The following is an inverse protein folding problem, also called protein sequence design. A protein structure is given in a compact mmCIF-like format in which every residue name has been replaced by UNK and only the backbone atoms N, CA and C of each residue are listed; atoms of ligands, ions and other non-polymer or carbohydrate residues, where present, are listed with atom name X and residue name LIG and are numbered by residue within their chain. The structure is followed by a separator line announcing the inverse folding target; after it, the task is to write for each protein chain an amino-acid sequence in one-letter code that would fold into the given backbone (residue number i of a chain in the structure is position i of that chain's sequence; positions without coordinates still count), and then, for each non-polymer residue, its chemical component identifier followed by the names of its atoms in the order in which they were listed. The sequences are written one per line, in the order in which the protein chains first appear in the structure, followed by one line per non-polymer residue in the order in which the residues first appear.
data_IF_954719946007
#
_entry.id   IF_954719946007
#
_cell.length_a   1.000
_cell.length_b   1.000
_cell.length_c   1.000
_cell.angle_alpha   90.00
_cell.angle_beta   90.00
_cell.angle_gamma   90.00
#
_symmetry.space_group_name_H-M   'P 1'
#
loop_
_entity.id
_entity.type
_entity.pdbx_description
1 polymer ?
#
# COMPACT_ATOMS: atom_id res chain seq x y z
N UNK A 1 -48.68 19.85 -29.85
CA UNK A 1 -48.13 18.58 -30.28
C UNK A 1 -46.70 18.46 -29.41
N UNK A 2 -46.57 17.39 -28.46
CA UNK A 2 -45.80 17.35 -28.03
C UNK A 2 -44.63 16.41 -28.62
N UNK A 3 -43.20 16.78 -28.81
CA UNK A 3 -42.78 15.68 -29.42
C UNK A 3 -42.26 14.40 -28.50
N UNK A 4 -42.84 13.64 -29.47
CA UNK A 4 -42.23 12.14 -28.21
C UNK A 4 -40.88 11.87 -27.65
N UNK A 5 -40.13 12.53 -28.88
CA UNK A 5 -38.27 12.54 -27.87
C UNK A 5 -38.48 12.91 -26.89
N UNK A 6 -38.72 14.06 -26.02
CA UNK A 6 -38.56 14.20 -25.01
C UNK A 6 -38.84 12.92 -23.62
N UNK A 7 -39.79 12.35 -23.75
CA UNK A 7 -40.11 11.52 -22.96
C UNK A 7 -39.17 9.84 -23.10
N UNK A 8 -39.28 10.26 -23.93
CA UNK A 8 -37.81 8.63 -24.53
C UNK A 8 -36.62 9.02 -24.04
N UNK A 9 -36.22 10.48 -24.27
CA UNK A 9 -34.93 10.58 -23.64
C UNK A 9 -34.64 10.84 -22.35
N UNK A 10 -35.54 10.81 -21.75
CA UNK A 10 -36.07 10.70 -20.33
C UNK A 10 -35.96 10.03 -19.47
N UNK A 11 -36.55 9.01 -20.08
CA UNK A 11 -36.63 7.52 -20.27
C UNK A 11 -35.53 6.53 -20.25
N UNK A 12 -34.51 7.19 -21.48
CA UNK A 12 -33.19 6.13 -21.47
C UNK A 12 -32.77 6.90 -20.89
N UNK A 13 -32.35 8.25 -20.23
CA UNK A 13 -31.00 8.77 -19.05
C UNK A 13 -31.49 8.15 -17.63
N UNK A 14 -32.69 7.91 -17.33
CA UNK A 14 -33.36 7.42 -16.24
C UNK A 14 -32.57 5.89 -15.62
N UNK A 15 -32.75 5.58 -17.19
CA UNK A 15 -32.30 3.54 -17.21
C UNK A 15 -30.61 3.59 -16.68
N UNK A 16 -29.90 4.57 -17.69
CA UNK A 16 -28.95 5.15 -17.84
C UNK A 16 -28.09 4.86 -16.03
N UNK A 17 -29.25 5.73 -15.35
CA UNK A 17 -28.62 6.04 -14.40
C UNK A 17 -29.06 4.88 -13.02
N UNK A 18 -29.61 4.34 -13.23
CA UNK A 18 -30.39 2.90 -12.25
C UNK A 18 -29.43 1.90 -13.04
N UNK A 19 -29.21 1.89 -14.12
CA UNK A 19 -28.07 0.57 -14.56
C UNK A 19 -26.53 0.81 -13.43
N UNK A 20 -26.33 2.30 -13.27
CA UNK A 20 -24.86 2.79 -13.16
C UNK A 20 -25.37 2.29 -11.23
N UNK A 21 -26.17 2.73 -10.81
CA UNK A 21 -26.64 2.27 -8.98
C UNK A 21 -26.58 0.76 -8.83
N UNK A 22 -27.14 -0.19 -10.48
CA UNK A 22 -27.17 -1.53 -10.04
C UNK A 22 -25.63 -2.13 -10.29
N UNK A 23 -24.42 -1.49 -11.22
CA UNK A 23 -23.68 -2.15 -11.98
C UNK A 23 -23.03 -2.56 -10.84
N UNK A 24 -22.75 -2.45 -9.41
CA UNK A 24 -21.64 -2.48 -8.37
C UNK A 24 -22.14 -2.49 -6.80
N UNK A 25 -22.42 -3.53 -6.31
CA UNK A 25 -22.77 -3.37 -5.20
C UNK A 25 -21.25 -2.99 -4.26
N UNK A 26 -20.94 -1.96 -4.55
CA UNK A 26 -19.91 -1.62 -3.47
C UNK A 26 -19.60 -2.89 -2.37
N UNK A 27 -18.72 -3.80 -2.36
CA UNK A 27 -17.95 -4.08 -1.05
C UNK A 27 -18.58 -3.61 0.15
N UNK A 28 -19.29 -4.62 1.42
CA UNK A 28 -19.13 -3.80 2.01
C UNK A 28 -17.99 -2.72 2.62
N UNK A 29 -18.08 -1.59 3.36
CA UNK A 29 -16.73 -0.80 3.25
C UNK A 29 -16.17 -1.46 4.77
N UNK A 30 -15.59 -1.63 4.83
CA UNK A 30 -14.60 -2.73 5.55
C UNK A 30 -14.33 -1.87 6.89
N UNK A 31 -14.65 -2.67 7.64
CA UNK A 31 -14.45 -1.37 9.49
C UNK A 31 -12.63 -1.53 9.08
N UNK A 32 -12.90 0.07 9.59
CA UNK A 32 -11.57 1.00 9.66
C UNK A 32 -11.37 1.04 10.76
N UNK A 33 -9.83 1.18 11.57
CA UNK A 33 -9.43 1.69 12.75
C UNK A 33 -8.34 2.77 12.66
N UNK A 34 -8.37 3.71 13.47
CA UNK A 34 -7.27 4.86 13.83
C UNK A 34 -6.38 4.38 14.68
N UNK A 35 -4.45 4.11 14.45
CA UNK A 35 -3.81 3.72 15.04
C UNK A 35 -3.61 5.29 15.38
N UNK A 36 -2.76 5.42 16.78
CA UNK A 36 -2.56 6.78 17.34
C UNK A 36 -0.97 5.90 17.88
N UNK A 37 0.31 6.82 17.91
CA UNK A 37 1.42 6.31 18.85
C UNK A 37 2.29 5.44 17.45
N UNK A 38 1.80 4.87 16.02
CA UNK A 38 2.33 4.18 15.64
C UNK A 38 3.69 4.05 15.69
N UNK A 39 4.58 2.56 15.62
CA UNK A 39 5.92 2.58 15.55
C UNK A 39 6.36 2.09 14.43
N UNK A 40 6.94 2.11 13.28
CA UNK A 40 7.42 1.62 12.52
C UNK A 40 8.49 0.75 12.75
N UNK A 41 8.48 -0.92 12.34
CA UNK A 41 9.30 -1.87 12.17
C UNK A 41 10.11 -2.42 11.64
N UNK A 42 9.49 -2.39 10.21
CA UNK A 42 10.38 -1.75 8.77
C UNK A 42 9.23 -1.35 8.03
N UNK A 43 9.85 -1.42 6.98
CA UNK A 43 8.80 -0.57 5.53
C UNK A 43 7.79 -1.51 5.55
N UNK A 44 7.59 -2.50 5.98
CA UNK A 44 5.97 -2.91 5.78
C UNK A 44 5.35 -3.46 6.87
N UNK A 45 5.98 -3.09 8.44
CA UNK A 45 5.60 -3.53 9.90
C UNK A 45 5.27 -2.74 10.41
N UNK A 46 4.39 -2.16 10.76
CA UNK A 46 3.20 -1.22 11.93
C UNK A 46 3.49 -1.71 13.45
N UNK A 47 3.45 -1.14 14.39
CA UNK A 47 3.22 -1.74 15.38
C UNK A 47 2.68 -0.39 16.75
N UNK A 48 1.32 -1.14 17.29
CA UNK A 48 0.35 0.18 17.90
C UNK A 48 -0.10 -0.37 19.40
N UNK A 49 0.73 0.37 20.53
CA UNK A 49 0.06 -0.39 21.43
C UNK A 49 0.83 -2.42 21.74
N UNK A 50 0.08 -2.99 21.94
CA UNK A 50 0.62 -4.63 21.61
C UNK A 50 0.33 -4.91 20.05
N UNK A 51 -0.37 -4.41 19.51
CA UNK A 51 -0.89 -4.84 18.04
C UNK A 51 -0.13 -4.55 16.83
N UNK A 52 0.59 -5.60 16.70
CA UNK A 52 1.00 -5.62 14.71
C UNK A 52 0.45 -5.62 13.59
N UNK A 53 0.50 -4.74 12.89
CA UNK A 53 -0.40 -4.44 11.55
C UNK A 53 1.18 -4.77 10.49
N UNK A 54 0.89 -5.97 9.35
CA UNK A 54 1.79 -5.87 8.50
C UNK A 54 0.96 -5.44 7.02
N UNK A 55 1.51 -4.55 6.42
CA UNK A 55 1.17 -3.99 5.09
C UNK A 55 0.87 -4.47 4.34
N UNK A 56 -0.24 -5.00 3.75
CA UNK A 56 -1.12 -6.11 2.97
C UNK A 56 -0.17 -5.84 1.07
N UNK A 57 -0.09 -6.91 0.62
CA UNK A 57 0.30 -7.25 -0.98
C UNK A 57 1.74 -7.06 -1.32
N UNK A 58 2.41 -6.46 -0.28
CA UNK A 58 3.88 -6.22 -0.23
C UNK A 58 4.82 -7.00 0.72
N UNK A 59 5.91 -7.15 -0.19
CA UNK A 59 7.17 -7.49 0.91
C UNK A 59 8.30 -6.80 0.63
N UNK A 60 8.29 -6.20 1.90
CA UNK A 60 9.55 -5.42 2.07
C UNK A 60 10.75 -6.01 2.90
N UNK A 61 11.63 -5.37 3.38
CA UNK A 61 12.96 -6.03 4.06
C UNK A 61 13.04 -5.68 5.18
N UNK A 62 13.26 -6.76 6.08
CA UNK A 62 13.84 -6.88 7.33
C UNK A 62 14.45 -5.26 7.71
N UNK A 63 14.63 -4.89 8.90
CA UNK A 63 15.20 -3.41 9.50
C UNK A 63 16.53 -3.52 9.86
N UNK A 64 17.27 -4.85 9.67
CA UNK A 64 18.37 -4.76 9.64
C UNK A 64 18.93 -5.53 8.10
N UNK A 65 18.24 -4.96 7.48
CA UNK A 65 18.97 -5.65 6.07
C UNK A 65 19.65 -4.79 5.30
N UNK A 66 20.99 -5.58 4.20
CA UNK A 66 22.00 -4.96 4.13
C UNK A 66 21.74 -4.84 2.29
N UNK A 67 21.70 -4.18 1.83
CA UNK A 67 21.92 -4.14 0.23
C UNK A 67 23.11 -3.49 -0.07
N UNK A 68 23.42 -3.80 -1.72
CA UNK A 68 24.35 -3.68 -2.75
C UNK A 68 24.07 -2.35 -3.52
N UNK A 69 24.59 -1.34 -3.30
CA UNK A 69 24.81 -0.27 -4.49
C UNK A 69 25.60 -0.76 -5.86
N UNK A 70 25.03 0.16 -6.71
CA UNK A 70 25.77 0.33 -8.43
C UNK A 70 27.38 -0.48 -8.41
N UNK A 71 27.78 0.41 -7.17
CA UNK A 71 29.42 -0.20 -6.90
C UNK A 71 29.70 -1.33 -6.15
N UNK A 72 28.95 -2.14 -5.63
CA UNK A 72 29.00 -3.28 -4.37
C UNK A 72 29.16 -2.78 -3.15
N UNK A 73 29.06 -2.03 -2.95
CA UNK A 73 29.27 -1.06 -1.66
C UNK A 73 27.76 -1.84 -1.16
N UNK A 74 28.07 -1.99 0.51
CA UNK A 74 26.86 -2.30 1.12
C UNK A 74 25.97 -0.91 1.64
N UNK A 75 24.67 -1.16 1.96
CA UNK A 75 24.08 0.30 2.61
C UNK A 75 22.76 -0.75 3.49
N UNK A 76 22.79 0.31 4.35
CA UNK A 76 21.50 -0.36 5.05
C UNK A 76 20.28 0.07 4.82
N UNK A 77 19.76 -1.07 3.91
CA UNK A 77 18.37 -0.68 3.06
C UNK A 77 17.54 -0.77 4.03
N UNK A 78 17.44 -1.71 4.93
CA UNK A 78 16.57 -1.81 5.58
C UNK A 78 15.95 -0.97 6.39
N UNK A 79 16.76 -0.52 7.24
CA UNK A 79 16.98 0.81 8.54
C UNK A 79 16.40 1.69 7.49
N UNK A 80 16.77 2.34 6.05
CA UNK A 80 16.89 3.78 5.50
C UNK A 80 14.94 3.38 4.87
N UNK A 81 14.11 2.14 4.62
CA UNK A 81 12.90 1.94 4.13
C UNK A 81 12.36 1.92 5.65
N UNK A 82 12.88 1.36 7.07
CA UNK A 82 12.02 2.05 8.15
C UNK A 82 11.73 2.99 8.30
N UNK A 83 12.87 4.52 8.37
CA UNK A 83 13.10 5.31 8.47
C UNK A 83 11.97 6.62 7.53
N UNK A 84 11.97 6.29 6.28
CA UNK A 84 10.92 6.38 5.46
C UNK A 84 9.75 6.47 5.89
N UNK A 85 9.48 5.23 6.15
CA UNK A 85 7.88 5.29 6.62
C UNK A 85 7.40 5.76 7.71
N UNK A 86 8.84 5.77 8.37
CA UNK A 86 8.49 6.47 10.16
C UNK A 86 8.55 8.09 9.69
N UNK A 87 9.02 8.71 8.82
CA UNK A 87 8.66 9.91 8.68
C UNK A 87 7.82 10.45 7.89
N UNK A 88 6.89 9.56 6.94
CA UNK A 88 5.62 9.99 6.61
C UNK A 88 4.34 10.00 7.71
N UNK A 89 4.44 8.97 8.47
CA UNK A 89 3.57 8.85 9.63
C UNK A 89 3.49 9.42 10.45
N UNK A 90 5.11 9.98 11.28
CA UNK A 90 5.20 11.01 11.93
C UNK A 90 4.66 10.60 13.37
N UNK A 91 3.52 12.12 13.35
CA UNK A 91 2.59 11.76 14.51
C UNK A 91 1.60 11.61 14.16
N UNK A 92 1.53 11.43 12.95
CA UNK A 92 0.33 11.51 12.16
C UNK A 92 -0.81 9.82 12.80
N UNK A 93 -2.36 10.32 12.49
CA UNK A 93 -3.08 8.81 12.68
C UNK A 93 -2.27 7.84 11.89
N UNK A 94 -2.70 6.68 11.71
CA UNK A 94 -3.04 5.30 10.44
C UNK A 94 -4.01 5.00 10.66
N UNK A 95 -4.81 4.90 9.61
CA UNK A 95 -5.84 4.66 9.17
C UNK A 95 -5.83 2.73 8.41
N UNK A 96 -6.36 1.78 9.03
CA UNK A 96 -6.45 0.20 8.88
C UNK A 96 -7.53 -0.16 9.19
N UNK A 97 -7.98 -0.90 7.79
CA UNK A 97 -9.09 -2.22 7.37
C UNK A 97 -8.63 -3.13 9.05
N UNK A 98 -9.97 -3.63 9.95
CA UNK A 98 -9.81 -4.44 10.45
C UNK A 98 -10.51 -5.54 9.93
N UNK A 99 -9.33 -6.72 10.34
CA UNK A 99 -10.44 -8.11 9.63
C UNK A 99 -11.51 -8.60 10.11
N UNK A 100 -12.30 -9.55 9.11
CA UNK A 100 -13.54 -10.20 9.53
C UNK A 100 -13.57 -10.93 10.84
N UNK A 101 -12.97 -11.30 11.25
CA UNK A 101 -13.36 -12.16 12.25
C UNK A 101 -12.24 -11.54 13.49
N UNK A 102 -12.90 -10.50 14.49
CA UNK A 102 -12.32 -10.25 15.94
C UNK A 102 -11.23 -9.41 15.36
N UNK A 103 -10.03 -9.12 16.83
CA UNK A 103 -9.32 -8.11 16.74
C UNK A 103 -8.30 -9.09 17.18
N UNK A 104 -7.40 -9.84 16.02
CA UNK A 104 -6.07 -10.11 16.51
C UNK A 104 -5.21 -9.11 16.71
N UNK A 105 -4.22 -9.72 17.38
CA UNK A 105 -2.79 -8.91 18.11
C UNK A 105 -2.17 -8.73 16.77
N UNK A 106 -1.81 -10.10 15.81
CA UNK A 106 -1.35 -9.63 14.64
C UNK A 106 -1.81 -10.17 13.36
N UNK A 107 -2.18 -8.95 12.47
CA UNK A 107 -2.51 -8.83 11.19
C UNK A 107 -2.34 -7.97 10.36
N UNK A 108 -2.41 -8.91 8.88
CA UNK A 108 -2.20 -7.88 7.69
C UNK A 108 -3.42 -6.85 7.12
N UNK A 109 -3.21 -5.91 6.91
CA UNK A 109 -4.16 -4.90 6.60
C UNK A 109 -3.80 -3.83 5.59
N UNK A 110 -4.65 -3.23 5.10
CA UNK A 110 -4.44 -1.90 4.28
C UNK A 110 -4.43 -0.71 5.18
N UNK A 111 -3.36 0.04 5.01
CA UNK A 111 -3.14 1.54 5.87
C UNK A 111 -3.20 2.75 5.11
N UNK A 112 -3.40 3.27 5.80
CA UNK A 112 -4.00 4.49 4.98
C UNK A 112 -3.31 5.56 5.93
N UNK A 113 -2.40 6.93 5.90
CA UNK A 113 -2.41 8.23 6.48
C UNK A 113 -2.20 9.43 5.44
N UNK A 114 -3.36 10.02 6.26
CA UNK A 114 -4.09 11.66 5.16
C UNK A 114 -4.52 10.96 3.77
N UNK A 115 -5.27 9.97 3.55
CA UNK A 115 -5.71 9.71 2.45
C UNK A 115 -4.62 8.40 1.21
N UNK A 116 -3.23 8.74 2.28
CA UNK A 116 -1.73 8.01 1.11
C UNK A 116 -1.82 6.57 1.43
N UNK A 117 -2.46 5.69 0.42
CA UNK A 117 -2.32 4.30 0.93
C UNK A 117 -0.54 3.88 0.88
N UNK A 118 -0.67 3.29 1.93
CA UNK A 118 1.13 2.96 2.88
C UNK A 118 1.75 2.08 1.73
N UNK A 119 0.84 1.01 1.56
CA UNK A 119 1.55 -0.48 0.50
C UNK A 119 2.13 0.52 -1.04
N UNK A 120 1.08 1.53 -1.43
CA UNK A 120 1.19 1.55 -2.44
C UNK A 120 2.86 2.35 -2.40
N UNK A 121 2.66 3.30 -1.35
CA UNK A 121 4.01 4.37 -1.53
C UNK A 121 5.21 3.56 -1.06
N UNK A 122 5.15 2.55 -0.16
CA UNK A 122 6.83 1.93 -0.08
C UNK A 122 6.84 1.80 -1.02
N UNK A 123 5.84 1.07 -1.71
CA UNK A 123 6.46 0.35 -3.10
C UNK A 123 6.96 1.10 -4.74
N UNK A 124 6.37 2.34 -4.37
CA UNK A 124 6.57 4.01 -5.14
C UNK A 124 7.77 4.81 -5.17
N UNK A 125 8.07 4.16 -3.41
CA UNK A 125 9.43 4.87 -2.68
C UNK A 125 10.60 3.89 -3.05
N UNK A 126 10.42 2.73 -3.70
CA UNK A 126 11.17 2.04 -3.44
C UNK A 126 11.36 0.97 -2.61
N UNK A 127 10.51 0.84 -1.28
CA UNK A 127 11.10 0.47 -0.11
C UNK A 127 10.56 -1.24 0.15
N UNK A 128 9.69 -1.84 -0.86
CA UNK A 128 8.97 -3.10 -1.15
C UNK A 128 8.74 -2.83 -2.52
N UNK A 129 8.76 -4.42 -2.99
CA UNK A 129 8.26 -4.90 -3.93
C UNK A 129 6.77 -5.75 -3.55
N UNK A 130 5.87 -5.52 -5.21
CA UNK A 130 4.95 -6.55 -4.69
C UNK A 130 4.99 -7.64 -4.24
N UNK A 131 3.93 -8.15 -3.43
CA UNK A 131 3.90 -9.44 -3.67
C UNK A 131 2.96 -10.54 -4.20
N UNK A 132 2.37 -9.34 -5.22
CA UNK A 132 1.47 -10.14 -6.49
C UNK A 132 1.66 -9.13 -7.31
N UNK A 133 2.60 -9.43 -8.76
CA UNK A 133 2.70 -8.76 -9.55
C UNK A 133 1.17 -8.57 -10.24
N UNK A 134 -0.01 -8.86 -10.22
CA UNK A 134 -1.35 -9.02 -10.78
C UNK A 134 -1.72 -7.78 -10.04
N UNK A 135 -1.58 -7.38 -9.19
CA UNK A 135 -2.20 -6.09 -8.80
C UNK A 135 -1.59 -4.81 -9.16
N UNK A 136 -2.87 -4.26 -10.04
CA UNK A 136 -2.41 -3.48 -10.87
C UNK A 136 -1.72 -1.78 -10.36
N UNK A 137 -2.25 -1.50 -9.11
CA UNK A 137 -1.66 -0.33 -8.60
C UNK A 137 -0.27 -0.42 -8.15
N UNK A 138 -0.03 -1.33 -7.57
CA UNK A 138 1.74 -1.67 -6.83
C UNK A 138 2.37 -2.43 -7.83
N UNK A 139 1.80 -2.78 -9.03
CA UNK A 139 2.83 -3.09 -10.05
C UNK A 139 3.34 -2.04 -10.90
N UNK A 140 2.63 -0.85 -11.07
CA UNK A 140 2.53 0.16 -11.23
C UNK A 140 3.52 1.20 -10.73
N UNK A 141 3.41 1.17 -9.15
CA UNK A 141 3.76 1.98 -8.63
C UNK A 141 5.37 1.65 -8.30
N UNK A 142 5.81 0.03 -8.55
CA UNK A 142 6.63 -0.83 -8.68
C UNK A 142 7.92 -0.24 -9.88
N UNK A 143 7.27 -0.39 -11.15
CA UNK A 143 7.91 0.16 -12.46
C UNK A 143 8.15 1.94 -11.77
N UNK A 144 7.63 2.48 -11.51
CA UNK A 144 8.06 3.65 -11.23
C UNK A 144 9.21 3.84 -10.42
N UNK A 145 8.96 3.57 -9.43
CA UNK A 145 10.61 3.44 -8.55
C UNK A 145 11.46 2.75 -9.19
N UNK A 146 11.35 1.97 -9.90
CA UNK A 146 12.59 0.97 -10.51
C UNK A 146 13.11 2.29 -11.76
N UNK A 147 12.22 2.72 -12.57
CA UNK A 147 12.62 3.77 -13.18
C UNK A 147 12.99 4.93 -12.30
N UNK A 148 12.89 5.30 -11.67
CA UNK A 148 13.72 6.53 -10.74
C UNK A 148 14.93 5.95 -10.29
N UNK A 149 15.18 4.73 -10.03
CA UNK A 149 16.10 4.06 -9.19
C UNK A 149 16.01 4.17 -7.97
N UNK A 150 14.79 4.08 -7.32
CA UNK A 150 14.43 4.54 -5.60
C UNK A 150 14.87 3.29 -4.89
N UNK A 151 14.68 3.52 -3.90
CA UNK A 151 15.08 3.13 -2.77
C UNK A 151 15.81 1.58 -3.19
N UNK A 152 15.44 0.57 -2.96
CA UNK A 152 16.36 -0.90 -3.35
C UNK A 152 16.65 -1.16 -4.78
N UNK A 153 15.78 -0.39 -5.46
CA UNK A 153 16.53 -0.18 -6.71
C UNK A 153 17.44 0.52 -7.60
N UNK A 154 18.59 1.66 -6.08
CA UNK A 154 19.05 2.01 -6.48
C UNK A 154 20.55 0.98 -7.16
N UNK A 155 20.60 -0.20 -7.11
CA UNK A 155 21.50 -1.09 -7.42
C UNK A 155 20.78 -1.76 -8.99
N UNK A 156 19.85 -0.57 -9.62
CA UNK A 156 19.48 -1.29 -11.10
C UNK A 156 18.35 -2.37 -10.91
N UNK A 157 18.65 -3.74 -9.88
CA UNK A 157 17.77 -4.70 -10.10
C UNK A 157 17.32 -5.15 -8.37
N UNK A 158 16.24 -5.29 -8.21
CA UNK A 158 16.18 -4.87 -6.57
C UNK A 158 15.40 -6.04 -6.55
N UNK A 159 16.28 -7.25 -6.47
CA UNK A 159 16.14 -9.09 -6.81
C UNK A 159 15.86 -8.95 -5.14
N UNK A 160 15.19 -9.15 -4.87
CA UNK A 160 14.74 -9.71 -3.07
C UNK A 160 15.26 -11.08 -3.20
N UNK A 161 16.56 -10.96 -2.94
CA UNK A 161 17.08 -12.99 -2.72
C UNK A 161 17.09 -12.54 -1.45
N UNK A 162 16.56 -13.88 -0.77
CA UNK A 162 16.46 -13.98 0.38
C UNK A 162 17.67 -13.57 1.32
N UNK A 163 18.80 -13.49 0.43
CA UNK A 163 20.35 -13.59 1.58
C UNK A 163 20.70 -11.91 1.90
N UNK A 164 19.67 -10.57 2.51
CA UNK A 164 19.66 -9.76 2.51
C UNK A 164 19.46 -9.32 4.27
N UNK A 165 19.67 -10.57 4.36
CA UNK A 165 19.95 -10.48 5.96
C UNK A 165 21.08 -9.86 6.37
N UNK A 166 21.27 -8.79 7.00
CA UNK A 166 22.87 -8.61 8.26
C UNK A 166 22.58 -9.52 8.97
N UNK A 167 24.35 -10.55 8.75
CA UNK A 167 24.58 -11.65 9.47
C UNK A 167 25.70 -10.60 10.60
#
# INVERSE_FOLDING_TARGET
MQPRGEAERIAALNKDAKNQKDATPAAPPTATKLYYRVAVRDAGTLQSGGTTIRLIGITARDADAICKDKKGRNWRCGAAGKSALARLIHTRAVSCELPKSGRPKDFPARCAVAGTDLSTWVVRQGWALPADPAEPALAEAAEAAKKDGAGLWRAGDATLTPEAKAQ
#
